data_IF_636403834068
#
_entry.id   IF_636403834068
#
_cell.length_a   1.000
_cell.length_b   1.000
_cell.length_c   1.000
_cell.angle_alpha   90.00
_cell.angle_beta   90.00
_cell.angle_gamma   90.00
#
_symmetry.space_group_name_H-M   'P 1'
#
loop_
_entity.id
_entity.type
_entity.pdbx_description
1 polymer ?
#
# COMPACT_ATOMS: atom_id res chain seq x y z
N UNK A 1 8.09 11.64 -7.67
CA UNK A 1 8.28 11.00 -5.85
C UNK A 1 7.65 10.47 -5.63
N UNK A 2 6.08 11.30 -5.39
CA UNK A 2 5.08 10.95 -4.56
C UNK A 2 4.96 8.79 -5.01
N UNK A 3 4.54 8.88 -6.74
CA UNK A 3 4.11 7.52 -6.84
C UNK A 3 5.70 6.27 -6.57
N UNK A 4 6.83 6.62 -6.57
CA UNK A 4 7.55 6.16 -6.04
C UNK A 4 7.48 5.19 -4.82
N UNK A 5 7.59 7.10 -4.06
CA UNK A 5 7.65 6.33 -2.52
C UNK A 5 6.26 5.51 -2.05
N UNK A 6 5.39 5.63 -2.86
CA UNK A 6 3.56 4.67 -2.66
C UNK A 6 3.74 3.51 -2.63
N UNK A 7 4.79 3.09 -4.14
CA UNK A 7 5.03 1.87 -4.32
C UNK A 7 5.88 1.01 -4.22
N UNK A 8 7.06 2.10 -3.08
CA UNK A 8 8.01 0.99 -2.25
C UNK A 8 6.91 0.68 -0.57
N UNK A 9 6.10 1.58 -0.68
CA UNK A 9 5.49 1.29 0.84
C UNK A 9 4.05 0.00 0.21
N UNK A 10 3.77 0.28 -0.56
CA UNK A 10 3.02 -0.82 -0.95
C UNK A 10 3.73 -2.53 -1.11
N UNK A 11 4.96 -2.05 -1.55
CA UNK A 11 6.18 -3.74 -1.61
C UNK A 11 6.33 -3.85 0.10
N UNK A 12 6.60 -2.82 0.67
CA UNK A 12 6.96 -3.09 2.36
C UNK A 12 5.76 -3.67 3.37
N UNK A 13 4.11 -3.21 2.77
CA UNK A 13 3.45 -3.63 3.24
C UNK A 13 3.03 -5.34 2.96
N UNK A 14 3.38 -5.29 1.28
CA UNK A 14 2.89 -6.93 0.75
C UNK A 14 3.90 -7.83 1.19
N UNK A 15 5.70 -7.53 1.63
CA UNK A 15 6.55 -8.58 1.49
C UNK A 15 6.29 -9.42 2.71
N UNK A 16 5.96 -8.59 3.82
CA UNK A 16 6.06 -9.53 5.36
C UNK A 16 4.59 -10.12 4.88
N UNK A 17 3.04 -10.61 4.57
CA UNK A 17 2.62 -11.34 4.40
C UNK A 17 2.55 -12.26 3.60
N UNK A 18 3.03 -11.70 2.01
CA UNK A 18 3.12 -13.17 1.58
C UNK A 18 4.50 -13.61 0.79
N UNK A 19 5.67 -13.14 1.63
CA UNK A 19 6.87 -13.75 1.10
C UNK A 19 7.35 -13.65 -0.35
N UNK A 20 6.72 -12.52 -1.05
CA UNK A 20 7.12 -12.99 -2.20
C UNK A 20 7.65 -11.10 -2.64
N UNK A 21 8.20 -11.25 -3.84
CA UNK A 21 8.63 -10.18 -4.62
C UNK A 21 7.60 -9.59 -4.93
N UNK A 22 7.24 -8.29 -5.39
CA UNK A 22 6.47 -7.07 -6.05
C UNK A 22 6.99 -6.30 -6.58
N UNK A 23 7.60 -6.53 -7.80
CA UNK A 23 7.50 -5.37 -8.78
C UNK A 23 7.13 -4.47 -8.97
N UNK A 24 7.28 -2.96 -9.38
CA UNK A 24 6.78 -1.82 -9.59
C UNK A 24 6.04 -2.28 -10.76
N UNK A 25 5.76 -3.11 -11.87
CA UNK A 25 5.03 -3.08 -12.96
C UNK A 25 3.51 -3.48 -12.48
N UNK A 26 3.71 -4.56 -11.61
CA UNK A 26 2.71 -5.44 -10.80
C UNK A 26 1.89 -4.64 -10.11
N UNK A 27 2.28 -3.23 -9.92
CA UNK A 27 1.17 -1.95 -9.33
C UNK A 27 1.02 -1.28 -9.91
N UNK A 28 -0.35 -0.67 -9.70
CA UNK A 28 -0.63 0.67 -10.04
C UNK A 28 -1.58 1.44 -8.98
N UNK A 29 -1.02 3.07 -9.08
CA UNK A 29 -1.79 3.45 -7.69
C UNK A 29 -2.26 4.47 -8.66
N UNK A 30 -3.75 4.71 -7.79
CA UNK A 30 -4.71 5.84 -7.90
C UNK A 30 -4.69 6.71 -6.57
N UNK A 31 -4.26 7.84 -7.09
CA UNK A 31 -4.34 9.04 -5.68
C UNK A 31 -5.64 9.89 -6.18
N UNK A 32 -5.82 10.15 -4.49
CA UNK A 32 -7.07 10.78 -4.21
C UNK A 32 -6.42 12.01 -3.29
N UNK A 33 -6.22 12.97 -4.38
CA UNK A 33 -5.45 14.74 -3.67
C UNK A 33 -6.59 14.90 -2.48
N UNK A 34 -7.66 15.29 -2.91
CA UNK A 34 -8.65 15.97 -1.78
C UNK A 34 -8.29 15.09 -0.68
N UNK A 35 -8.19 14.19 -0.45
CA UNK A 35 -7.91 13.04 1.13
C UNK A 35 -6.68 12.55 1.11
N UNK A 36 -5.15 13.43 0.41
CA UNK A 36 -3.90 12.64 0.88
C UNK A 36 -3.88 11.54 1.01
N UNK A 37 -4.91 10.93 0.03
CA UNK A 37 -4.59 9.57 0.39
C UNK A 37 -4.35 8.75 -1.17
N UNK A 38 -4.20 7.07 -1.31
CA UNK A 38 -4.22 6.50 -2.80
C UNK A 38 -4.53 5.21 -2.26
N UNK A 39 -5.13 4.68 -3.20
CA UNK A 39 -5.14 3.06 -3.54
C UNK A 39 -4.00 2.44 -4.69
N UNK A 40 -3.97 1.33 -4.02
CA UNK A 40 -3.16 0.40 -5.02
C UNK A 40 -2.98 -0.82 -5.18
N UNK A 41 -3.45 -0.81 -6.58
CA UNK A 41 -4.22 -2.21 -7.21
C UNK A 41 -3.19 -2.74 -7.83
N UNK A 42 -3.07 -4.09 -7.36
CA UNK A 42 -1.99 -5.07 -7.12
C UNK A 42 -2.60 -6.40 -8.18
N UNK A 43 -1.68 -6.47 -9.57
CA UNK A 43 -1.96 -7.00 -10.29
C UNK A 43 -1.31 -8.64 -10.61
N UNK A 44 -0.36 -8.87 -9.63
CA UNK A 44 0.09 -9.73 -9.18
C UNK A 44 -0.56 -10.96 -8.48
N UNK A 45 -1.43 -12.18 -9.23
CA UNK A 45 -1.81 -12.93 -7.90
C UNK A 45 -1.88 -13.34 -6.23
N UNK A 46 -2.39 -13.49 -5.59
CA UNK A 46 -2.40 -13.13 -4.20
C UNK A 46 -3.54 -13.02 -3.28
N UNK A 47 -2.89 -13.26 -2.01
CA UNK A 47 -4.17 -13.02 -1.14
C UNK A 47 -4.38 -11.51 -1.12
N UNK A 48 -4.11 -10.39 -1.63
CA UNK A 48 -4.30 -9.15 -1.43
C UNK A 48 -3.97 -8.74 -2.99
N UNK A 49 -5.14 -7.93 -3.44
CA UNK A 49 -5.60 -7.53 -4.82
C UNK A 49 -5.76 -6.08 -4.66
N UNK A 50 -5.68 -5.41 -3.51
CA UNK A 50 -5.62 -3.88 -3.18
C UNK A 50 -5.19 -3.59 -1.18
N UNK A 51 -4.64 -2.10 -1.61
CA UNK A 51 -3.90 -1.14 -0.54
C UNK A 51 -4.32 -0.34 -0.46
N UNK A 52 -5.52 0.79 0.68
CA UNK A 52 -5.47 2.16 0.65
C UNK A 52 -3.95 2.25 2.12
N UNK A 53 -3.71 3.80 1.55
CA UNK A 53 -2.49 3.81 1.63
C UNK A 53 -2.79 5.04 1.82
N UNK A 54 -2.10 6.54 2.58
CA UNK A 54 -2.24 7.93 2.94
C UNK A 54 -0.54 8.33 2.33
N UNK A 55 -0.23 9.59 1.84
CA UNK A 55 0.89 10.40 1.65
C UNK A 55 0.57 11.97 2.23
N UNK A 56 1.44 12.38 2.54
CA UNK A 56 2.14 13.39 3.66
C UNK A 56 3.35 14.36 2.63
N UNK A 57 3.74 15.58 2.26
CA UNK A 57 4.80 16.24 1.75
C UNK A 57 4.45 17.19 2.66
N UNK A 58 5.51 17.67 3.77
CA UNK A 58 6.04 18.90 4.75
C UNK A 58 7.62 19.28 4.77
N UNK A 59 8.34 19.83 4.57
CA UNK A 59 9.29 20.25 4.57
C UNK A 59 10.28 19.73 3.89
N UNK A 60 9.91 19.79 2.52
CA UNK A 60 10.74 19.07 1.59
C UNK A 60 10.57 17.17 1.72
N UNK A 61 10.07 16.69 2.92
CA UNK A 61 9.98 14.92 2.85
C UNK A 61 8.56 14.78 2.29
N UNK A 62 8.84 13.48 1.74
CA UNK A 62 7.57 12.66 1.19
C UNK A 62 7.27 11.86 2.42
N UNK A 63 6.29 11.14 2.68
CA UNK A 63 5.95 10.27 3.56
C UNK A 63 4.72 9.24 3.09
N UNK A 64 4.79 8.17 2.80
CA UNK A 64 3.53 7.65 2.07
C UNK A 64 3.73 6.07 3.21
N UNK A 65 2.53 5.85 3.77
CA UNK A 65 1.73 4.58 4.42
C UNK A 65 0.47 4.05 3.90
N UNK A 66 1.04 2.72 3.90
CA UNK A 66 -0.38 1.58 3.98
C UNK A 66 -0.55 1.00 5.35
N UNK A 67 -1.76 0.89 5.51
CA UNK A 67 -2.37 0.59 6.80
C UNK A 67 -3.03 -1.05 6.65
N UNK A 68 -2.37 -2.01 6.95
CA UNK A 68 -2.63 -3.53 7.05
C UNK A 68 -3.76 -3.76 8.37
N UNK A 69 -4.76 -3.53 7.55
CA UNK A 69 -6.29 -4.07 8.92
C UNK A 69 -5.68 -5.30 8.89
N UNK A 70 -6.11 -5.49 11.08
CA UNK A 70 -5.80 -6.68 11.42
C UNK A 70 -7.12 -7.23 11.25
N UNK A 71 -7.20 -8.91 11.08
CA UNK A 71 -8.40 -9.15 10.89
C UNK A 71 -8.89 -9.36 12.30
N UNK A 72 -10.47 -8.87 12.36
CA UNK A 72 -10.73 -9.14 13.56
C UNK A 72 -10.43 -10.29 14.37
N UNK A 73 -10.42 -10.27 15.89
CA UNK A 73 -10.14 -11.82 16.22
C UNK A 73 -11.28 -12.62 16.48
N UNK A 74 -10.75 -13.74 15.32
CA UNK A 74 -12.02 -14.78 15.37
C UNK A 74 -12.41 -15.20 17.01
N UNK A 75 -13.95 -14.97 16.73
CA UNK A 75 -14.71 -15.57 18.03
C UNK A 75 -14.38 -16.47 18.19
N UNK A 76 -13.77 -17.48 19.15
CA UNK A 76 -13.72 -18.78 19.74
C UNK A 76 -14.74 -19.13 20.13
N UNK A 77 -15.82 -19.77 19.56
CA UNK A 77 -16.58 -20.83 19.83
C UNK A 77 -16.23 -21.98 20.91
#
# INVERSE_FOLDING_TARGET
>A
KVLFSAKEATYKAWYPITNKWLGFKEVFINFHEERNSFTAHIQKNGPIAEMKGRYAIFNGVIITAIEIPHPPPENQS
#
